data_IF_819780616410
#
_entry.id   IF_819780616410
#
_cell.length_a   1.000
_cell.length_b   1.000
_cell.length_c   1.000
_cell.angle_alpha   90.00
_cell.angle_beta   90.00
_cell.angle_gamma   90.00
#
_symmetry.space_group_name_H-M   'P 1'
#
loop_
_entity.id
_entity.type
_entity.pdbx_description
1 polymer ?
#
# COMPACT_ATOMS: atom_id res chain seq x y z
N UNK A 1 19.40 13.64 36.98
CA UNK A 1 20.11 11.99 36.25
C UNK A 1 19.30 11.46 36.81
N UNK A 2 18.63 9.74 36.16
CA UNK A 2 17.58 8.71 35.83
C UNK A 2 16.39 9.60 35.93
N UNK A 3 15.53 9.14 35.21
CA UNK A 3 15.19 7.73 34.47
C UNK A 3 13.59 7.81 33.48
N UNK A 4 13.82 8.24 32.83
CA UNK A 4 12.28 8.41 31.98
C UNK A 4 11.54 7.00 31.85
N UNK A 5 11.07 6.23 32.63
CA UNK A 5 10.41 5.27 32.19
C UNK A 5 8.84 5.35 33.40
N UNK A 6 7.87 5.37 32.12
CA UNK A 6 6.68 5.01 31.85
C UNK A 6 5.99 4.75 33.11
N UNK A 7 4.27 5.33 32.74
CA UNK A 7 3.49 4.69 33.23
C UNK A 7 2.38 5.92 34.15
N UNK A 8 1.31 6.20 32.88
CA UNK A 8 -0.56 6.19 33.77
C UNK A 8 -0.95 7.43 34.23
N UNK A 9 -2.21 7.92 33.53
CA UNK A 9 -3.40 8.29 33.83
C UNK A 9 -3.53 8.95 35.29
N UNK A 10 -3.83 10.08 35.34
CA UNK A 10 -5.41 10.13 36.06
C UNK A 10 -6.22 11.52 35.34
N UNK A 11 -7.37 11.06 35.35
CA UNK A 11 -8.18 12.28 34.71
C UNK A 11 -8.72 13.57 35.74
N UNK A 12 -8.91 14.65 34.60
CA UNK A 12 -9.90 15.77 34.92
C UNK A 12 -10.20 16.37 33.96
N UNK A 13 -11.99 16.05 34.13
CA UNK A 13 -12.85 16.78 33.87
C UNK A 13 -13.71 16.54 32.73
N UNK A 14 -14.38 15.64 32.87
CA UNK A 14 -15.87 15.77 31.93
C UNK A 14 -16.33 17.26 31.84
N UNK A 15 -16.61 17.61 30.97
CA UNK A 15 -17.11 18.67 30.69
C UNK A 15 -17.34 19.58 29.49
N UNK A 16 -16.53 19.29 28.26
CA UNK A 16 -16.75 19.67 26.46
C UNK A 16 -15.98 18.32 25.86
N UNK A 17 -16.27 17.06 25.63
CA UNK A 17 -16.05 16.17 24.68
C UNK A 17 -17.42 14.98 24.04
N UNK A 18 -17.92 16.19 23.41
CA UNK A 18 -19.48 15.63 22.62
C UNK A 18 -19.01 15.54 21.02
N UNK A 19 -18.23 15.80 20.46
CA UNK A 19 -18.11 15.21 19.43
C UNK A 19 -16.74 15.35 18.41
N UNK A 20 -15.99 14.89 19.31
CA UNK A 20 -14.47 14.65 18.56
C UNK A 20 -14.50 12.82 17.71
N UNK A 21 -15.61 12.49 19.08
CA UNK A 21 -15.17 10.47 18.57
C UNK A 21 -15.43 10.34 17.00
N UNK A 22 -16.79 11.48 16.39
CA UNK A 22 -17.37 11.23 15.07
C UNK A 22 -16.36 11.36 13.99
N UNK A 23 -15.40 12.89 14.17
CA UNK A 23 -14.46 13.41 13.07
C UNK A 23 -13.36 12.55 12.56
N UNK A 24 -12.62 11.22 14.28
CA UNK A 24 -11.69 10.84 13.89
C UNK A 24 -12.43 9.52 13.53
N UNK A 25 -13.24 8.84 13.72
CA UNK A 25 -13.91 7.98 12.95
C UNK A 25 -14.53 7.87 11.32
N UNK A 26 -14.62 9.60 10.62
CA UNK A 26 -14.91 9.68 9.75
C UNK A 26 -13.74 10.01 8.65
N UNK A 27 -12.51 10.13 9.12
CA UNK A 27 -11.40 9.94 8.25
C UNK A 27 -10.93 9.23 7.51
N UNK A 28 -11.43 7.79 8.76
CA UNK A 28 -10.86 6.76 8.53
C UNK A 28 -12.03 5.85 7.81
N UNK A 29 -12.97 6.20 7.83
CA UNK A 29 -14.55 5.25 6.70
C UNK A 29 -14.20 6.61 4.98
N UNK A 30 -13.74 7.41 5.24
CA UNK A 30 -13.83 8.07 4.18
C UNK A 30 -12.25 7.71 3.08
N UNK A 31 -10.90 7.27 4.16
CA UNK A 31 -9.97 6.66 3.30
C UNK A 31 -10.02 5.31 2.74
N UNK A 32 -10.70 4.49 3.52
CA UNK A 32 -11.39 3.13 3.22
C UNK A 32 -12.71 3.12 2.08
N UNK A 33 -13.30 4.23 1.90
CA UNK A 33 -13.98 4.13 0.64
C UNK A 33 -13.79 4.96 -0.49
N UNK A 34 -12.67 5.78 -0.73
CA UNK A 34 -12.05 6.21 -1.54
C UNK A 34 -10.87 4.72 -1.70
N UNK A 35 -10.32 4.27 -1.34
CA UNK A 35 -9.98 2.71 -1.66
C UNK A 35 -10.25 1.52 -2.40
N UNK A 36 -11.20 1.88 -1.97
CA UNK A 36 -12.43 1.12 -2.30
C UNK A 36 -12.88 1.12 -3.48
N UNK A 37 -13.65 2.51 -4.10
CA UNK A 37 -13.41 2.81 -5.15
C UNK A 37 -12.65 2.84 -6.20
N UNK A 38 -11.03 3.04 -5.61
CA UNK A 38 -10.08 2.78 -6.66
C UNK A 38 -9.92 1.43 -7.20
N UNK A 39 -10.30 0.48 -6.55
CA UNK A 39 -10.37 -0.72 -6.74
C UNK A 39 -11.57 -1.16 -7.40
N UNK A 40 -12.76 -0.54 -7.65
CA UNK A 40 -13.97 -1.21 -7.95
C UNK A 40 -13.71 -1.08 -9.89
N UNK A 41 -12.92 -0.85 -10.33
CA UNK A 41 -12.37 -0.75 -11.60
C UNK A 41 -10.87 -0.95 -11.92
N UNK A 42 -10.20 -1.58 -10.89
CA UNK A 42 -8.76 -1.96 -11.04
C UNK A 42 -8.90 -3.39 -10.62
N UNK A 43 -7.60 -4.15 -10.77
CA UNK A 43 -6.82 -5.48 -10.68
C UNK A 43 -7.35 -5.88 -9.56
N UNK A 44 -7.62 -4.73 -8.15
CA UNK A 44 -7.94 -5.52 -6.78
C UNK A 44 -9.35 -6.71 -7.18
N UNK A 45 -10.45 -5.92 -7.79
CA UNK A 45 -11.55 -6.43 -7.91
C UNK A 45 -11.88 -7.67 -8.74
N UNK A 46 -10.83 -7.79 -9.34
CA UNK A 46 -10.85 -9.39 -10.60
C UNK A 46 -9.86 -10.26 -9.66
N UNK A 47 -8.98 -10.08 -9.11
CA UNK A 47 -7.72 -10.97 -8.66
C UNK A 47 -7.65 -10.88 -7.22
N UNK A 48 -6.92 -12.20 -7.13
CA UNK A 48 -6.59 -12.52 -5.25
C UNK A 48 -6.00 -13.04 -5.44
N UNK A 49 -5.32 -13.85 -3.95
CA UNK A 49 -4.16 -14.66 -3.78
C UNK A 49 -2.42 -13.57 -4.71
N UNK A 50 -2.47 -12.49 -4.13
CA UNK A 50 -1.22 -11.75 -4.52
C UNK A 50 -0.33 -11.67 -3.77
N UNK A 51 0.66 -12.47 -4.48
CA UNK A 51 2.07 -12.77 -3.76
C UNK A 51 3.35 -11.63 -4.81
N UNK A 52 4.44 -11.53 -3.89
CA UNK A 52 5.62 -10.76 -4.98
C UNK A 52 6.55 -12.19 -4.38
N UNK A 53 7.12 -12.55 -6.29
CA UNK A 53 7.89 -13.71 -6.17
C UNK A 53 9.43 -12.30 -6.86
N UNK A 54 10.71 -12.39 -6.37
CA UNK A 54 11.49 -11.84 -7.11
C UNK A 54 11.16 -9.88 -7.45
N UNK A 55 10.85 -9.66 -8.24
CA UNK A 55 10.34 -8.40 -9.14
C UNK A 55 9.41 -8.45 -9.30
N UNK A 56 8.26 -10.10 -9.25
CA UNK A 56 7.29 -10.04 -10.35
C UNK A 56 6.47 -9.88 -9.32
N UNK A 57 4.65 -9.13 -9.62
CA UNK A 57 3.69 -9.14 -8.85
C UNK A 57 2.71 -10.34 -9.31
N UNK A 58 2.14 -11.17 -8.58
CA UNK A 58 1.60 -12.55 -9.53
C UNK A 58 0.25 -12.14 -8.55
N UNK A 59 -0.44 -12.52 -9.21
CA UNK A 59 -2.05 -12.84 -8.95
C UNK A 59 -2.81 -13.87 -9.27
N UNK A 60 -3.94 -14.57 -9.12
CA UNK A 60 -5.32 -15.01 -9.53
C UNK A 60 -6.34 -14.36 -10.04
N UNK A 61 -6.48 -13.84 -11.34
CA UNK A 61 -7.03 -12.93 -11.90
C UNK A 61 -8.35 -13.66 -12.60
N UNK A 62 -9.69 -13.10 -12.44
CA UNK A 62 -10.90 -13.79 -13.15
C UNK A 62 -10.67 -13.06 -14.20
N UNK A 63 -10.64 -13.92 -15.51
CA UNK A 63 -11.27 -13.09 -16.98
C UNK A 63 -12.40 -12.45 -17.14
N UNK A 64 -12.43 -12.07 -18.38
CA UNK A 64 -14.22 -11.47 -18.94
C UNK A 64 -15.43 -12.95 -19.07
N UNK A 65 -14.59 -14.26 -19.04
CA UNK A 65 -15.00 -14.83 -19.31
C UNK A 65 -15.42 -15.80 -18.45
N UNK A 66 -15.19 -15.47 -17.09
CA UNK A 66 -15.12 -16.18 -15.88
C UNK A 66 -14.02 -16.60 -15.52
N UNK A 67 -13.10 -17.60 -16.21
CA UNK A 67 -11.89 -17.94 -16.04
C UNK A 67 -11.18 -17.80 -15.29
N UNK A 68 -10.63 -18.17 -13.95
CA UNK A 68 -9.60 -17.70 -12.85
C UNK A 68 -8.32 -18.35 -13.99
N UNK A 69 -7.16 -17.20 -13.83
CA UNK A 69 -6.41 -17.63 -14.56
C UNK A 69 -4.83 -17.09 -13.92
N UNK A 70 -4.09 -17.62 -13.55
CA UNK A 70 -2.75 -16.71 -12.75
C UNK A 70 -2.26 -15.58 -13.88
N UNK A 71 -1.70 -14.73 -13.18
CA UNK A 71 -1.23 -13.57 -14.17
C UNK A 71 -0.02 -13.43 -13.12
N UNK A 72 1.04 -12.73 -13.80
CA UNK A 72 2.23 -12.11 -13.42
C UNK A 72 2.80 -11.16 -14.08
N UNK A 73 3.03 -9.78 -13.47
CA UNK A 73 3.68 -8.59 -13.94
C UNK A 73 4.66 -7.87 -13.18
N UNK A 74 5.89 -8.01 -14.14
CA UNK A 74 7.50 -7.26 -13.70
C UNK A 74 7.20 -5.63 -13.11
N UNK A 75 6.81 -5.62 -11.56
CA UNK A 75 7.26 -4.47 -11.03
C UNK A 75 7.72 -3.47 -11.82
N UNK A 76 9.28 -4.00 -11.84
CA UNK A 76 9.98 -3.18 -12.29
C UNK A 76 9.63 -2.54 -13.67
N UNK A 77 8.55 -2.85 -14.74
CA UNK A 77 8.09 -2.39 -16.07
C UNK A 77 7.20 -1.08 -16.02
N UNK A 78 6.52 -1.15 -14.34
CA UNK A 78 5.75 -0.14 -14.33
C UNK A 78 6.17 0.74 -13.25
N UNK A 79 6.97 0.94 -12.66
CA UNK A 79 7.61 1.79 -11.53
C UNK A 79 9.28 1.87 -11.75
N UNK A 80 9.38 3.20 -11.83
CA UNK A 80 10.64 3.99 -11.80
C UNK A 80 10.98 4.19 -10.50
N UNK A 81 12.49 4.25 -10.13
CA UNK A 81 12.99 5.29 -8.76
C UNK A 81 13.22 6.49 -9.23
N UNK A 82 12.74 7.39 -8.60
CA UNK A 82 13.02 8.87 -8.81
C UNK A 82 13.84 9.51 -7.27
N UNK A 83 15.10 9.36 -7.50
CA UNK A 83 16.06 9.22 -5.92
C UNK A 83 15.39 8.64 -4.82
N UNK A 84 15.32 7.48 -4.83
CA UNK A 84 14.97 6.61 -3.53
C UNK A 84 13.43 6.62 -3.68
N UNK A 85 12.46 7.29 -4.49
CA UNK A 85 11.26 7.24 -4.54
C UNK A 85 10.69 6.58 -5.41
N UNK A 86 9.61 5.55 -4.96
CA UNK A 86 9.21 4.55 -5.50
C UNK A 86 7.95 5.19 -6.83
N UNK A 87 7.55 5.31 -8.09
CA UNK A 87 6.72 5.58 -9.04
C UNK A 87 6.26 5.13 -9.92
N UNK A 88 4.93 5.27 -10.51
CA UNK A 88 4.70 4.51 -11.57
C UNK A 88 4.84 5.54 -12.47
N UNK A 89 5.44 4.70 -13.75
CA UNK A 89 6.22 5.75 -15.07
C UNK A 89 6.08 4.50 -16.40
N UNK A 90 5.86 5.06 -17.32
CA UNK A 90 5.57 4.12 -18.40
C UNK A 90 6.98 4.17 -18.66
N UNK A 91 7.44 2.90 -18.93
CA UNK A 91 8.86 2.62 -19.40
C UNK A 91 9.86 1.83 -18.50
N UNK A 92 8.97 1.95 -17.28
CA UNK A 92 9.42 1.63 -15.70
C UNK A 92 10.87 1.69 -15.53
N UNK A 93 12.16 0.78 -15.20
CA UNK A 93 13.30 1.07 -14.37
C UNK A 93 13.76 0.81 -12.80
N UNK A 94 12.64 1.06 -12.43
CA UNK A 94 13.20 0.03 -10.64
C UNK A 94 14.00 -0.76 -10.80
N UNK A 95 13.97 -1.97 -11.39
CA UNK A 95 14.31 -3.13 -11.18
C UNK A 95 16.00 -3.59 -10.65
N UNK A 96 16.86 -2.43 -11.40
CA UNK A 96 18.47 -2.88 -10.55
C UNK A 96 18.62 -1.84 -9.54
N UNK A 97 17.22 -0.88 -9.14
CA UNK A 97 17.26 0.80 -8.18
C UNK A 97 16.76 -0.03 -7.07
N UNK A 98 15.96 -0.98 -6.76
CA UNK A 98 15.26 -1.06 -5.89
C UNK A 98 14.41 -2.45 -5.55
N UNK A 99 14.86 -3.23 -4.26
CA UNK A 99 14.32 -3.85 -3.51
C UNK A 99 13.40 -4.63 -3.09
N UNK A 100 11.72 -5.19 -4.14
CA UNK A 100 10.88 -5.29 -3.73
C UNK A 100 10.74 -6.50 -2.51
N UNK A 101 10.36 -6.29 -1.28
CA UNK A 101 10.20 -7.39 -0.01
C UNK A 101 9.07 -7.76 1.11
N UNK A 102 8.15 -6.43 0.57
CA UNK A 102 6.71 -6.42 1.59
C UNK A 102 5.30 -6.56 0.53
N UNK A 103 4.38 -6.96 0.34
CA UNK A 103 2.74 -6.50 -0.26
C UNK A 103 1.55 -6.89 1.07
N UNK A 104 1.47 -5.79 0.87
CA UNK A 104 0.22 -5.76 2.20
C UNK A 104 -0.62 -5.84 1.23
N UNK A 105 -1.92 -6.49 1.09
CA UNK A 105 -3.19 -6.57 0.38
C UNK A 105 -4.48 -6.15 1.66
N UNK A 106 -5.19 -4.97 1.56
CA UNK A 106 -5.69 -4.24 2.20
C UNK A 106 -7.31 -4.55 1.40
N UNK A 107 -8.57 -4.35 2.85
CA UNK A 107 -10.06 -4.08 2.27
C UNK A 107 -10.00 -5.43 1.43
N UNK A 108 -9.92 -6.68 1.32
CA UNK A 108 -10.33 -7.50 1.05
C UNK A 108 -9.70 -7.83 -0.27
N UNK A 109 -8.68 -7.74 -0.24
CA UNK A 109 -7.28 -7.84 -2.11
C UNK A 109 -7.42 -6.72 -2.06
N UNK A 110 -8.49 -5.77 -1.89
CA UNK A 110 -8.79 -4.44 -3.36
C UNK A 110 -7.97 -3.20 -3.21
N UNK A 111 -6.37 -3.50 -2.06
CA UNK A 111 -5.96 -2.19 -2.19
C UNK A 111 -4.29 -3.25 -1.87
N UNK A 112 -3.51 -3.16 -2.89
CA UNK A 112 -2.65 -3.76 -2.97
C UNK A 112 -1.20 -2.66 -3.02
N UNK A 113 -0.61 -2.53 -1.38
CA UNK A 113 0.69 -1.65 -1.44
C UNK A 113 1.77 -2.54 -1.52
N UNK A 114 3.00 -1.96 -2.01
CA UNK A 114 4.40 -2.45 -2.08
C UNK A 114 5.27 -1.83 -2.02
N UNK A 115 5.77 -2.57 -0.65
CA UNK A 115 7.28 -2.04 -0.06
C UNK A 115 8.66 -2.12 -1.09
N UNK A 116 9.68 -1.25 -0.92
CA UNK A 116 10.88 -1.29 -1.53
C UNK A 116 11.49 -0.76 -1.06
N UNK A 117 12.86 -1.15 -1.05
CA UNK A 117 14.42 -0.35 -0.99
C UNK A 117 14.63 0.33 -2.34
N UNK A 118 14.90 1.19 -2.34
CA UNK A 118 15.32 2.24 -3.44
C UNK A 118 16.76 2.83 -2.87
N UNK A 119 17.59 2.44 -4.51
CA UNK A 119 18.97 3.52 -3.88
C UNK A 119 18.59 4.65 -4.34
N UNK A 120 19.02 5.87 -3.50
CA UNK A 120 19.26 7.11 -3.96
C UNK A 120 20.52 7.80 -3.53
N UNK A 121 20.91 8.89 -3.93
CA UNK A 121 21.98 9.35 -4.13
C UNK A 121 23.37 9.81 -3.25
N UNK A 122 22.60 9.17 -1.91
CA UNK A 122 23.77 9.35 0.09
C UNK A 122 23.09 7.80 0.59
N UNK A 123 22.25 6.73 -0.41
CA UNK A 123 22.19 5.47 0.49
C UNK A 123 21.25 4.78 -0.07
N UNK A 124 19.81 4.07 0.61
CA UNK A 124 19.15 3.37 0.68
C UNK A 124 17.97 4.18 1.44
N UNK A 125 16.70 4.07 0.86
CA UNK A 125 15.40 4.59 1.34
C UNK A 125 14.24 3.42 0.59
N UNK A 126 13.60 3.39 1.90
CA UNK A 126 11.74 2.89 1.96
C UNK A 126 11.11 3.55 0.85
N UNK A 127 10.61 2.59 0.51
CA UNK A 127 9.72 3.68 -0.32
C UNK A 127 8.27 2.24 0.03
N UNK A 128 7.01 3.00 -0.31
CA UNK A 128 5.83 2.44 -1.09
C UNK A 128 4.84 2.74 -1.71
N UNK A 129 4.11 1.88 -3.09
CA UNK A 129 3.56 2.14 -3.60
C UNK A 129 2.00 1.48 -3.89
N UNK A 130 1.39 1.96 -4.04
CA UNK A 130 -0.13 1.68 -4.32
C UNK A 130 -0.12 1.43 -5.65
N UNK A 131 -0.43 0.01 -5.60
CA UNK A 131 -0.99 -0.31 -7.29
C UNK A 131 -2.94 -1.08 -7.56
N UNK A 132 -3.25 -0.02 -7.08
CA UNK A 132 -4.68 -0.15 -6.95
C UNK A 132 -5.17 0.69 -8.17
N UNK A 133 -4.66 0.88 -9.34
CA UNK A 133 -4.51 1.69 -10.55
C UNK A 133 -5.67 1.26 -11.31
N UNK A 134 -6.93 1.51 -11.13
CA UNK A 134 -8.05 1.64 -12.50
C UNK A 134 -7.61 2.83 -13.19
#
# INVERSE_FOLDING_TARGET
MLSSKSFILLAVALGAFSNVSNAVAVADVVERDLATRAAEGGAGATCSDWFISGSNLQALCTRADGVVAASAIAISTCVRNTNGQLNCGLGGGAGNSCTFFNLEASNGNSVIDISAECTKDDGTQSSQINFNIG
#
